data_IF_437111879210
#
_entry.id   IF_437111879210
#
_cell.length_a   1.000
_cell.length_b   1.000
_cell.length_c   1.000
_cell.angle_alpha   90.00
_cell.angle_beta   90.00
_cell.angle_gamma   90.00
#
_symmetry.space_group_name_H-M   'P 1'
#
loop_
_entity.id
_entity.type
_entity.pdbx_description
1 polymer ?
#
# COMPACT_ATOMS: atom_id res chain seq x y z
N UNK A 1 3.24 -4.62 15.45
CA UNK A 1 1.50 -4.16 15.96
C UNK A 1 1.05 -4.84 14.79
N UNK A 2 -0.05 -5.25 14.72
CA UNK A 2 -0.93 -6.36 13.78
C UNK A 2 -1.78 -5.55 13.78
N UNK A 3 -2.41 -4.71 13.07
CA UNK A 3 -3.85 -4.02 12.89
C UNK A 3 -5.01 -4.87 12.79
N UNK A 4 -5.54 -5.26 13.55
CA UNK A 4 -7.15 -5.69 13.11
C UNK A 4 -7.77 -5.27 11.98
N UNK A 5 -8.53 -6.45 11.33
CA UNK A 5 -8.61 -5.69 9.87
C UNK A 5 -10.31 -6.00 10.22
N UNK A 6 -11.12 -4.76 10.20
CA UNK A 6 -12.23 -4.51 10.81
C UNK A 6 -13.32 -5.56 9.79
N UNK A 7 -14.67 -6.30 9.85
CA UNK A 7 -15.22 -6.95 9.35
C UNK A 7 -15.80 -5.96 8.32
N UNK A 8 -15.92 -4.58 8.59
CA UNK A 8 -16.50 -4.18 7.28
C UNK A 8 -15.74 -3.60 6.40
N UNK A 9 -14.54 -3.97 6.75
CA UNK A 9 -13.00 -3.51 5.65
C UNK A 9 -13.77 -4.12 4.12
N UNK A 10 -14.29 -5.68 4.49
CA UNK A 10 -14.50 -6.20 3.20
C UNK A 10 -15.79 -5.83 2.14
N UNK A 11 -16.35 -5.08 3.13
CA UNK A 11 -17.34 -4.25 2.32
C UNK A 11 -17.29 -2.99 1.32
N UNK A 12 -15.68 -2.57 1.70
CA UNK A 12 -15.41 -1.12 1.56
C UNK A 12 -13.98 -1.33 0.37
N UNK A 13 -14.27 -2.94 -0.30
CA UNK A 13 -13.51 -3.48 -1.40
C UNK A 13 -13.10 -2.57 -2.41
N UNK A 14 -13.86 -1.69 -3.13
CA UNK A 14 -14.14 -0.52 -4.08
C UNK A 14 -13.30 0.20 -3.88
N UNK A 15 -13.42 1.39 -2.73
CA UNK A 15 -12.87 2.08 -2.07
C UNK A 15 -11.27 1.89 -1.91
N UNK A 16 -10.91 0.84 -1.07
CA UNK A 16 -9.78 0.50 -0.79
C UNK A 16 -8.87 0.21 -1.96
N UNK A 17 -9.37 -0.44 -2.93
CA UNK A 17 -9.11 -0.65 -4.34
C UNK A 17 -8.58 0.93 -4.94
N UNK A 18 -9.74 2.09 -5.44
CA UNK A 18 -9.50 3.04 -5.41
C UNK A 18 -8.17 4.25 -4.99
N UNK A 19 -8.18 3.70 -3.17
CA UNK A 19 -6.79 4.41 -2.35
C UNK A 19 -5.52 3.55 -3.26
N UNK A 20 -5.48 2.51 -3.24
CA UNK A 20 -4.58 1.68 -3.60
C UNK A 20 -4.11 2.13 -5.27
N UNK A 21 -4.94 2.28 -6.12
CA UNK A 21 -4.58 2.84 -7.47
C UNK A 21 -4.23 4.97 -7.23
N UNK A 22 -4.38 5.31 -6.66
CA UNK A 22 -4.13 6.64 -6.28
C UNK A 22 -2.97 6.07 -5.45
N UNK A 23 -2.71 5.82 -4.69
CA UNK A 23 -0.91 5.49 -4.44
C UNK A 23 0.02 5.08 -5.64
N UNK A 24 -0.71 3.92 -6.35
CA UNK A 24 0.29 3.35 -7.63
C UNK A 24 0.16 4.66 -8.11
N UNK A 25 -0.63 5.63 -8.92
CA UNK A 25 -0.39 6.45 -9.57
C UNK A 25 0.34 8.01 -8.89
N UNK A 26 0.20 8.10 -7.82
CA UNK A 26 1.20 8.79 -6.74
C UNK A 26 2.69 8.41 -7.01
N UNK A 27 3.13 7.31 -6.61
CA UNK A 27 4.72 6.25 -7.45
C UNK A 27 5.00 6.45 -8.54
N UNK A 28 4.05 6.28 -9.68
CA UNK A 28 4.37 6.05 -11.08
C UNK A 28 4.67 7.92 -11.21
N UNK A 29 4.36 8.86 -11.00
CA UNK A 29 4.19 10.04 -11.12
C UNK A 29 5.50 10.81 -10.11
N UNK A 30 6.19 10.13 -9.70
CA UNK A 30 7.31 10.40 -8.14
C UNK A 30 9.23 10.17 -9.29
N UNK A 31 9.72 11.22 -9.13
CA UNK A 31 10.57 11.59 -9.98
C UNK A 31 11.69 10.47 -10.29
N UNK A 32 11.95 10.13 -9.62
CA UNK A 32 12.46 8.64 -9.10
C UNK A 32 11.93 7.55 -9.80
N UNK A 33 10.82 7.63 -10.16
CA UNK A 33 9.95 6.35 -10.69
C UNK A 33 10.90 5.79 -12.35
N UNK A 34 10.72 6.33 -12.76
CA UNK A 34 11.52 6.01 -14.43
C UNK A 34 12.61 5.38 -14.31
N UNK A 35 13.61 6.03 -13.44
CA UNK A 35 15.27 5.49 -13.14
C UNK A 35 15.20 4.29 -12.00
N UNK A 36 14.30 4.29 -11.36
CA UNK A 36 14.03 2.89 -10.09
C UNK A 36 13.12 1.79 -10.90
N UNK A 37 12.43 2.24 -11.74
CA UNK A 37 11.74 0.81 -12.51
C UNK A 37 12.72 0.89 -13.47
N UNK A 38 13.25 1.09 -14.02
CA UNK A 38 14.44 0.87 -15.25
C UNK A 38 15.27 -0.33 -14.51
N UNK A 39 15.85 0.27 -13.70
CA UNK A 39 16.95 -0.32 -12.74
C UNK A 39 16.34 -1.75 -11.82
N UNK A 40 15.12 -1.30 -11.89
CA UNK A 40 13.83 -2.58 -10.65
C UNK A 40 14.28 -2.72 -9.18
N UNK A 41 15.05 -1.27 -8.54
CA UNK A 41 15.64 -1.28 -7.39
C UNK A 41 15.09 -0.13 -7.34
N UNK A 42 15.27 0.37 -5.88
CA UNK A 42 15.30 1.54 -5.12
C UNK A 42 13.87 0.99 -4.48
N UNK A 43 13.61 2.05 -3.35
CA UNK A 43 12.40 1.88 -2.81
C UNK A 43 11.18 2.88 -3.41
N UNK A 44 10.85 3.42 -4.05
CA UNK A 44 9.82 3.79 -5.15
C UNK A 44 9.16 2.43 -5.80
N UNK A 45 10.15 1.94 -6.67
CA UNK A 45 9.99 0.94 -7.17
C UNK A 45 9.27 -0.30 -6.70
N UNK A 46 10.14 -0.48 -5.63
CA UNK A 46 9.60 -1.68 -4.48
C UNK A 46 8.12 -1.28 -3.92
N UNK A 47 7.98 -0.02 -3.56
CA UNK A 47 6.61 0.37 -3.24
C UNK A 47 5.44 -0.01 -4.70
N UNK A 48 6.09 0.27 -5.27
CA UNK A 48 4.98 0.48 -6.82
C UNK A 48 4.96 -0.91 -7.54
N UNK A 49 5.58 -2.37 -7.36
CA UNK A 49 5.63 -3.60 -7.67
C UNK A 49 4.74 -4.14 -6.33
N UNK A 50 5.00 -3.62 -5.16
CA UNK A 50 4.26 -4.46 -4.12
C UNK A 50 2.81 -4.03 -3.77
N UNK A 51 2.23 -2.70 -4.39
CA UNK A 51 1.18 -1.86 -4.43
C UNK A 51 0.25 -2.61 -5.52
N UNK A 52 0.78 -2.53 -6.79
CA UNK A 52 0.28 -2.90 -7.66
C UNK A 52 0.26 -4.84 -8.14
N UNK A 53 1.17 -5.26 -7.02
CA UNK A 53 0.79 -6.73 -6.96
C UNK A 53 -0.57 -6.85 -5.54
N UNK A 54 -0.58 -5.61 -4.86
CA UNK A 54 -1.54 -5.90 -3.87
C UNK A 54 -3.42 -5.75 -4.19
N UNK A 55 -3.23 -5.35 -5.72
CA UNK A 55 -4.60 -5.83 -6.78
C UNK A 55 -4.75 -7.80 -6.40
N UNK A 56 -6.25 -8.03 -6.24
CA UNK A 56 -7.42 -9.27 -6.42
C UNK A 56 -7.00 -9.49 -7.37
N UNK A 57 -6.20 -10.16 -7.76
CA UNK A 57 -6.43 -11.24 -9.27
C UNK A 57 -7.32 -11.21 -9.62
N UNK A 58 -7.82 -10.90 -10.93
CA UNK A 58 -9.43 -11.20 -11.34
C UNK A 58 -9.81 -12.64 -11.88
N UNK A 59 -9.05 -13.22 -11.70
CA UNK A 59 -9.30 -15.20 -11.82
C UNK A 59 -9.86 -15.89 -10.24
N UNK A 60 -10.82 -15.18 -9.42
CA UNK A 60 -11.64 -15.66 -8.29
C UNK A 60 -12.72 -16.27 -9.04
N UNK A 61 -13.09 -16.57 -9.89
CA UNK A 61 -14.33 -17.29 -10.17
C UNK A 61 -14.59 -18.82 -10.34
N UNK A 62 -12.97 -19.45 -10.13
CA UNK A 62 -12.90 -20.76 -9.96
C UNK A 62 -12.57 -20.83 -8.38
N UNK A 63 -12.70 -19.94 -7.59
CA UNK A 63 -12.12 -19.88 -6.09
C UNK A 63 -13.46 -19.89 -5.09
N UNK A 64 -13.40 -21.34 -3.99
CA UNK A 64 -14.41 -21.25 -2.82
C UNK A 64 -14.69 -19.52 -2.65
N UNK A 65 -15.67 -19.75 -1.83
CA UNK A 65 -16.01 -18.57 -1.15
C UNK A 65 -15.04 -18.46 0.22
N UNK A 66 -14.62 -18.84 0.98
CA UNK A 66 -13.46 -18.93 1.48
C UNK A 66 -11.85 -18.70 0.97
N UNK A 67 -11.60 -19.42 -0.28
CA UNK A 67 -10.52 -18.70 -0.46
C UNK A 67 -10.85 -16.77 -0.70
N UNK A 68 -11.49 -16.91 -1.67
CA UNK A 68 -12.21 -15.47 -2.31
C UNK A 68 -12.48 -14.51 -0.73
N UNK A 69 -12.18 -14.69 0.54
CA UNK A 69 -12.23 -13.88 1.68
C UNK A 69 -10.79 -14.03 2.51
N UNK A 70 -9.98 -15.55 2.38
CA UNK A 70 -8.50 -15.52 2.53
C UNK A 70 -7.61 -14.28 2.03
N UNK A 71 -8.22 -14.28 0.15
CA UNK A 71 -7.32 -13.21 -0.84
C UNK A 71 -7.80 -11.82 -0.31
N UNK A 72 -9.27 -11.67 0.14
CA UNK A 72 -9.20 -10.04 0.48
C UNK A 72 -9.04 -9.40 1.31
N UNK A 73 -8.16 -10.60 2.51
CA UNK A 73 -8.24 -9.81 3.92
C UNK A 73 -6.41 -10.08 3.94
N UNK A 74 -5.96 -11.17 2.88
CA UNK A 74 -4.66 -10.64 2.03
C UNK A 74 -4.15 -9.52 1.21
N UNK A 75 -4.65 -9.20 0.71
CA UNK A 75 -5.02 -7.79 0.16
C UNK A 75 -5.15 -6.70 1.03
N UNK A 76 -5.79 -6.75 1.92
CA UNK A 76 -5.91 -5.43 2.89
C UNK A 76 -4.77 -5.53 3.81
N UNK A 77 -4.34 -6.07 4.34
CA UNK A 77 -3.05 -6.80 4.78
C UNK A 77 -2.05 -6.00 4.16
N UNK A 78 -1.91 -6.48 3.44
CA UNK A 78 -0.56 -5.55 2.45
C UNK A 78 -0.67 -3.87 2.39
N UNK A 79 -1.87 -3.56 1.79
CA UNK A 79 -2.33 -2.31 1.52
C UNK A 79 -2.01 -1.44 2.90
N UNK A 80 -2.19 -1.60 4.23
CA UNK A 80 -1.40 -1.28 5.84
C UNK A 80 -0.27 -1.60 5.90
N UNK A 81 0.19 -2.83 5.42
CA UNK A 81 1.70 -2.47 5.41
C UNK A 81 2.69 -1.76 4.53
N UNK A 82 1.72 -1.20 3.25
CA UNK A 82 2.25 -0.14 2.92
C UNK A 82 2.21 1.09 3.21
N UNK A 83 1.19 1.24 3.65
CA UNK A 83 1.09 2.34 4.49
C UNK A 83 2.45 2.53 5.18
N UNK A 84 2.01 1.49 6.38
CA UNK A 84 3.38 1.56 6.99
C UNK A 84 4.93 1.55 6.68
N UNK A 85 4.80 0.96 5.44
CA UNK A 85 6.44 1.17 4.88
C UNK A 85 6.51 2.54 4.41
N UNK A 86 5.82 3.06 3.63
CA UNK A 86 5.26 4.48 3.30
C UNK A 86 6.44 5.56 4.02
N UNK A 87 5.26 5.45 5.38
CA UNK A 87 5.17 6.30 6.18
C UNK A 87 6.48 6.03 7.56
N UNK A 88 7.32 5.24 7.39
CA UNK A 88 8.64 4.40 8.35
C UNK A 88 9.43 5.64 8.44
N UNK A 89 9.81 5.97 9.08
CA UNK A 89 11.18 7.19 8.98
C UNK A 89 12.14 7.10 9.99
N UNK A 90 12.04 5.47 10.34
CA UNK A 90 13.14 4.94 11.50
C UNK A 90 14.23 4.80 10.59
N UNK A 91 13.87 4.30 9.16
CA UNK A 91 15.47 4.10 8.65
C UNK A 91 15.73 2.65 8.36
N UNK A 92 14.78 1.91 9.03
CA UNK A 92 14.99 0.08 8.67
C UNK A 92 14.35 0.37 7.30
N UNK A 93 13.98 0.63 6.79
CA UNK A 93 13.18 0.41 5.32
C UNK A 93 14.57 0.64 4.54
N UNK A 94 15.39 1.82 4.84
CA UNK A 94 16.63 2.09 4.03
C UNK A 94 17.90 1.31 3.90
N UNK A 95 17.52 0.35 5.20
CA UNK A 95 18.53 -0.94 4.74
C UNK A 95 17.87 -1.77 4.25
N UNK A 96 16.41 -2.20 3.53
CA UNK A 96 15.72 -3.06 3.13
C UNK A 96 15.71 -2.89 1.36
N UNK A 97 16.19 -1.22 1.31
CA UNK A 97 16.72 -1.00 -0.07
C UNK A 97 17.80 -0.76 -0.71
N UNK A 98 18.57 -0.89 0.37
CA UNK A 98 20.00 -0.63 0.45
C UNK A 98 20.38 0.93 -0.04
N UNK A 99 19.94 1.44 1.02
CA UNK A 99 20.02 3.28 0.69
C UNK A 99 21.31 3.23 1.86
N UNK A 100 21.90 4.45 1.64
CA UNK A 100 23.20 4.66 2.32
C UNK A 100 22.36 5.29 3.78
N UNK A 101 23.07 4.65 4.62
CA UNK A 101 22.67 4.94 5.73
C UNK A 101 22.42 6.16 6.02
N UNK A 102 21.47 6.85 6.43
CA UNK A 102 21.46 8.27 6.91
C UNK A 102 20.59 8.99 5.58
N UNK A 103 20.78 8.13 4.45
CA UNK A 103 19.38 8.62 3.05
C UNK A 103 18.54 8.21 3.25
N UNK A 104 17.67 9.06 3.92
CA UNK A 104 16.03 8.37 3.73
C UNK A 104 15.51 8.90 2.39
N UNK A 105 14.92 7.88 1.67
CA UNK A 105 14.23 8.26 0.12
C UNK A 105 12.85 9.04 0.84
N UNK A 106 13.18 10.20 0.70
CA UNK A 106 11.73 11.05 0.43
C UNK A 106 11.14 10.02 -0.48
N UNK A 107 9.95 10.04 -0.41
CA UNK A 107 8.42 9.69 -1.28
C UNK A 107 7.61 11.12 -1.45
N UNK A 108 7.82 11.94 -1.22
CA UNK A 108 7.55 12.98 -1.32
C UNK A 108 5.73 12.55 -0.86
N UNK A 109 5.02 14.39 -0.54
CA UNK A 109 4.23 14.34 0.48
C UNK A 109 2.89 13.50 -0.21
N UNK A 110 2.70 13.95 -1.89
CA UNK A 110 1.92 13.07 -2.54
C UNK A 110 1.35 11.40 -2.48
N UNK A 111 2.89 10.96 -2.11
CA UNK A 111 2.69 9.54 -2.04
C UNK A 111 2.47 9.30 -0.39
N UNK A 112 3.13 9.81 0.15
CA UNK A 112 2.84 9.88 2.03
C UNK A 112 1.02 10.51 2.56
N UNK A 113 0.61 11.41 1.78
CA UNK A 113 -1.06 11.26 2.08
C UNK A 113 -1.68 10.14 0.94
N UNK A 114 -1.14 9.59 -0.01
CA UNK A 114 -2.38 8.45 -0.54
C UNK A 114 -2.24 7.39 0.27
N UNK A 115 -0.89 6.75 1.09
CA UNK A 115 -0.87 5.88 1.47
C UNK A 115 -1.52 6.16 3.40
N UNK A 116 -1.47 7.33 3.22
CA UNK A 116 -2.08 7.69 5.06
C UNK A 116 -3.53 7.53 5.02
N UNK A 117 -4.43 7.72 3.69
CA UNK A 117 -5.44 7.35 3.34
C UNK A 117 -6.02 6.11 3.11
N UNK A 118 -5.28 4.92 3.10
CA UNK A 118 -5.34 3.07 2.92
C UNK A 118 -6.16 2.77 4.74
N UNK A 119 -5.30 3.37 5.53
CA UNK A 119 -5.86 3.00 6.80
C UNK A 119 -7.21 3.53 7.17
N UNK A 120 -7.14 4.89 6.95
CA UNK A 120 -8.72 5.40 7.07
C UNK A 120 -10.02 4.74 6.16
N UNK A 121 -9.51 4.21 4.98
CA UNK A 121 -10.49 4.14 3.86
C UNK A 121 -10.43 1.82 4.48
N UNK A 122 -9.57 1.44 5.15
CA UNK A 122 -9.98 0.30 5.88
C UNK A 122 -10.74 0.08 6.84
N UNK A 123 -10.44 1.23 8.10
CA UNK A 123 -11.13 1.29 9.26
C UNK A 123 -12.58 1.81 9.37
N UNK A 124 -12.85 2.68 8.16
CA UNK A 124 -13.60 3.20 8.45
C UNK A 124 -13.57 4.37 9.63
N UNK A 125 -13.91 5.64 8.82
CA UNK A 125 -13.65 7.50 10.40
C UNK A 125 -14.07 6.54 11.48
N UNK A 126 -13.45 6.56 12.22
CA UNK A 126 -13.97 6.74 13.47
C UNK A 126 -14.22 7.97 14.06
N UNK A 127 -14.70 8.87 13.21
CA UNK A 127 -14.93 10.24 13.48
C UNK A 127 -15.45 11.34 12.44
N UNK A 128 -16.55 10.86 12.11
CA UNK A 128 -17.72 12.13 11.72
C UNK A 128 -19.04 12.16 13.13
N UNK A 129 -19.19 11.83 14.14
CA UNK A 129 -20.31 12.65 14.55
C UNK A 129 -19.63 13.91 15.50
N UNK A 130 -19.75 14.96 15.04
CA UNK A 130 -19.65 16.40 15.68
C UNK A 130 -20.67 15.78 16.46
#
# INVERSE_FOLDING_TARGET
MVFPIPPSAMQRLPEIRNSNHELVAALEAHPKFAEQRNARQGKVYFMWDFATKTEPSPDTAAMSEQQKNSFKRDAIGRCILISTLVTDTSGKSSVMFNERPGQVVDLGDRVKSAADALPDVIIGDIGNSM
#
